data_IF_502328967161
#
_entry.id   IF_502328967161
#
_cell.length_a   1.000
_cell.length_b   1.000
_cell.length_c   1.000
_cell.angle_alpha   90.00
_cell.angle_beta   90.00
_cell.angle_gamma   90.00
#
_symmetry.space_group_name_H-M   'P 1'
#
loop_
_entity.id
_entity.type
_entity.pdbx_description
1 polymer ?
#
# COMPACT_ATOMS: atom_id res chain seq x y z
N UNK A 1 18.28 -17.14 17.95
CA UNK A 1 17.05 -15.81 17.89
C UNK A 1 16.11 -16.39 16.81
N UNK A 2 14.97 -17.24 17.22
CA UNK A 2 14.35 -17.54 16.16
C UNK A 2 13.69 -16.55 15.15
N UNK A 3 13.69 -17.37 13.62
CA UNK A 3 13.54 -15.87 12.49
C UNK A 3 12.16 -16.59 12.27
N UNK A 4 11.21 -15.74 13.68
CA UNK A 4 9.81 -15.98 13.42
C UNK A 4 9.41 -14.73 11.79
N UNK A 5 8.39 -15.34 11.12
CA UNK A 5 8.22 -14.82 10.15
C UNK A 5 7.34 -13.62 10.58
N UNK A 6 8.15 -12.62 10.19
CA UNK A 6 7.52 -11.31 10.46
C UNK A 6 6.53 -11.06 9.46
N UNK A 7 5.41 -11.05 10.04
CA UNK A 7 3.99 -10.14 9.40
C UNK A 7 4.96 -9.15 9.04
N UNK A 8 5.38 -8.66 8.11
CA UNK A 8 6.08 -7.58 7.24
C UNK A 8 5.05 -5.99 7.59
N UNK A 9 3.32 -6.13 7.67
CA UNK A 9 3.14 -5.63 8.61
C UNK A 9 2.54 -6.15 9.39
N UNK A 10 2.31 -5.42 10.58
CA UNK A 10 1.32 -6.10 12.05
C UNK A 10 0.21 -6.05 11.26
N UNK A 11 -0.38 -6.88 11.96
CA UNK A 11 -2.13 -6.26 12.88
C UNK A 11 -2.17 -4.88 12.82
N UNK A 12 -3.05 -4.52 11.39
CA UNK A 12 -3.73 -2.91 11.63
C UNK A 12 -4.88 -3.22 12.72
N UNK A 13 -4.51 -1.90 13.32
CA UNK A 13 -5.77 -1.69 14.64
C UNK A 13 -6.62 -0.53 14.18
N UNK A 14 -5.85 0.46 12.86
CA UNK A 14 -6.29 1.39 12.61
C UNK A 14 -6.28 2.19 11.24
N UNK A 15 -6.34 3.80 11.55
CA UNK A 15 -5.74 4.16 10.37
C UNK A 15 -4.39 4.57 10.34
N UNK A 16 -4.14 4.89 11.30
CA UNK A 16 -2.67 5.59 11.88
C UNK A 16 -2.04 3.78 11.04
N UNK A 17 -1.93 2.88 11.26
CA UNK A 17 -1.03 1.67 10.82
C UNK A 17 -1.21 1.44 9.17
N UNK A 18 -2.48 2.01 8.62
CA UNK A 18 -2.22 1.93 7.04
C UNK A 18 -1.69 3.41 6.75
N UNK A 19 -1.27 4.34 7.32
CA UNK A 19 -0.72 5.40 6.73
C UNK A 19 0.73 4.75 7.16
N UNK A 20 1.01 4.24 8.10
CA UNK A 20 2.34 4.07 8.72
C UNK A 20 3.20 2.94 7.34
N UNK A 21 2.02 1.85 7.48
CA UNK A 21 2.10 1.08 6.53
C UNK A 21 2.54 2.03 4.87
N UNK A 22 2.11 2.54 4.17
CA UNK A 22 1.95 3.04 3.17
C UNK A 22 2.96 3.90 3.00
N UNK A 23 3.14 4.98 4.24
CA UNK A 23 4.37 5.37 4.28
C UNK A 23 6.25 4.81 4.01
N UNK A 24 5.98 3.60 4.35
CA UNK A 24 7.43 2.42 5.30
C UNK A 24 7.30 2.06 3.27
N UNK A 25 6.22 1.53 2.43
CA UNK A 25 6.39 1.21 1.30
C UNK A 25 6.36 1.90 0.28
N UNK A 26 6.15 3.06 0.36
CA UNK A 26 6.85 4.67 -0.81
C UNK A 26 8.33 4.95 -0.22
N UNK A 27 8.48 4.54 1.07
CA UNK A 27 10.30 4.43 1.34
C UNK A 27 10.96 3.53 0.47
N UNK A 28 10.29 2.19 0.43
CA UNK A 28 11.03 1.15 -0.34
C UNK A 28 10.30 1.33 -1.57
N UNK A 29 9.74 1.66 -2.42
CA UNK A 29 9.75 2.30 -3.32
C UNK A 29 10.85 3.31 -3.51
N UNK A 30 11.04 4.01 -3.04
CA UNK A 30 12.34 5.10 -3.37
C UNK A 30 13.87 4.39 -3.74
N UNK A 31 13.67 3.08 -2.78
CA UNK A 31 15.11 2.55 -2.94
C UNK A 31 15.01 1.47 -3.95
N UNK A 32 13.86 0.92 -4.61
CA UNK A 32 13.81 -0.10 -5.15
C UNK A 32 14.10 0.22 -6.83
N UNK A 33 15.15 -0.51 -7.22
CA UNK A 33 15.89 -0.57 -8.43
C UNK A 33 15.12 -0.99 -9.64
N UNK A 34 13.90 -2.03 -9.53
CA UNK A 34 13.36 -2.58 -10.56
C UNK A 34 12.10 -2.63 -10.78
N UNK A 35 11.55 -2.50 -11.96
CA UNK A 35 10.11 -2.77 -11.73
C UNK A 35 8.80 -3.86 -11.47
N UNK A 36 9.69 -5.16 -11.21
CA UNK A 36 9.16 -6.54 -10.24
C UNK A 36 9.37 -5.67 -9.10
N UNK A 37 9.56 -4.62 -8.74
CA UNK A 37 10.09 -4.80 -6.51
C UNK A 37 9.05 -3.77 -6.90
N UNK A 38 9.00 -2.65 -7.36
CA UNK A 38 7.88 -1.09 -7.47
C UNK A 38 6.10 -2.15 -7.33
N UNK A 39 6.06 -3.01 -8.35
CA UNK A 39 4.82 -3.64 -8.71
C UNK A 39 4.82 -4.26 -7.36
N UNK A 40 5.27 -4.74 -6.83
CA UNK A 40 4.64 -5.98 -5.38
C UNK A 40 4.75 -4.75 -4.79
N UNK A 41 5.47 -4.03 -4.10
CA UNK A 41 5.09 -2.55 -3.26
C UNK A 41 3.41 -1.87 -3.31
N UNK A 42 3.59 -1.81 -4.82
CA UNK A 42 2.21 -1.15 -5.28
C UNK A 42 1.07 -1.68 -4.76
N UNK A 43 1.15 -3.35 -5.52
CA UNK A 43 0.09 -4.13 -5.16
C UNK A 43 0.22 -4.60 -3.73
N UNK A 44 0.76 -4.58 -2.69
CA UNK A 44 0.65 -4.67 -1.28
C UNK A 44 -0.17 -2.92 -0.52
N UNK A 45 0.02 -1.59 -1.34
CA UNK A 45 -0.76 -0.93 -0.64
C UNK A 45 -2.54 -0.59 -1.52
N UNK A 46 -2.15 -1.65 -2.70
CA UNK A 46 -3.69 -2.03 -3.32
C UNK A 46 -4.54 -2.88 -2.33
N UNK A 47 -3.40 -4.04 -2.12
CA UNK A 47 -3.95 -4.69 -1.01
C UNK A 47 -5.07 -4.61 0.26
N UNK A 48 -4.24 -3.78 0.88
CA UNK A 48 -4.99 -2.99 1.99
C UNK A 48 -5.63 -2.26 1.86
N UNK A 49 -6.33 -1.82 0.83
CA UNK A 49 -7.45 -0.79 0.16
C UNK A 49 -8.66 -2.13 0.15
N UNK A 50 -8.28 -3.07 -0.48
CA UNK A 50 -9.33 -4.17 -0.56
C UNK A 50 -9.34 -4.87 0.36
N UNK A 51 -8.77 -5.05 1.35
CA UNK A 51 -9.12 -5.68 2.56
C UNK A 51 -10.23 -5.02 3.53
N UNK A 52 -10.37 -3.40 3.01
CA UNK A 52 -11.46 -2.63 3.80
C UNK A 52 -12.62 -2.92 2.66
N UNK A 53 -12.88 -3.57 1.75
CA UNK A 53 -13.87 -4.26 1.66
C UNK A 53 -14.30 -5.52 2.20
N UNK A 54 -13.21 -6.40 3.14
CA UNK A 54 -13.75 -7.78 3.21
C UNK A 54 -14.45 -7.62 4.57
N UNK A 55 -15.45 -8.62 4.48
CA UNK A 55 -16.35 -9.20 5.41
C UNK A 55 -15.91 -9.02 7.20
N UNK A 56 -14.39 -9.66 6.92
CA UNK A 56 -13.68 -9.73 8.25
C UNK A 56 -13.37 -8.51 8.88
N UNK A 57 -12.76 -7.17 7.80
CA UNK A 57 -12.20 -6.24 8.47
C UNK A 57 -13.84 -5.29 8.81
N UNK A 58 -14.75 -5.62 7.97
CA UNK A 58 -16.53 -4.65 8.24
C UNK A 58 -16.73 -5.40 9.82
N UNK A 59 -16.49 -6.50 10.14
CA UNK A 59 -16.22 -7.42 11.36
C UNK A 59 -15.41 -6.64 12.78
N UNK A 60 -14.32 -6.50 12.24
CA UNK A 60 -13.52 -5.86 13.14
C UNK A 60 -13.44 -4.30 13.65
N UNK A 61 -13.81 -3.90 12.84
CA UNK A 61 -13.81 -2.41 12.67
C UNK A 61 -14.81 -1.65 12.57
N UNK A 62 -15.94 -2.26 12.19
CA UNK A 62 -17.53 -1.80 12.55
C UNK A 62 -17.63 -0.05 11.65
N UNK A 63 -17.97 0.72 12.35
CA UNK A 63 -18.38 1.84 11.87
C UNK A 63 -17.43 2.86 11.11
N UNK A 64 -15.83 1.89 11.92
CA UNK A 64 -14.53 2.94 11.35
C UNK A 64 -14.29 2.52 10.10
N UNK A 65 -15.01 1.25 9.26
CA UNK A 65 -14.24 0.99 8.18
C UNK A 65 -14.43 1.76 7.04
N UNK A 66 -15.68 2.69 6.82
CA UNK A 66 -15.63 3.59 5.76
C UNK A 66 -14.42 4.77 6.09
N UNK A 67 -14.01 4.83 7.47
CA UNK A 67 -12.71 6.08 7.16
C UNK A 67 -11.82 5.03 6.55
N UNK A 68 -11.76 4.00 6.68
CA UNK A 68 -10.19 3.48 7.04
C UNK A 68 -10.15 2.98 5.51
N UNK A 69 -11.48 2.97 4.76
CA UNK A 69 -11.45 2.95 3.53
C UNK A 69 -11.13 3.82 2.51
N UNK A 70 -11.73 4.80 3.10
CA UNK A 70 -10.64 5.97 2.47
C UNK A 70 -9.61 6.32 2.60
N UNK A 71 -8.94 6.47 3.71
CA UNK A 71 -7.47 6.42 3.81
C UNK A 71 -6.58 5.34 3.32
N UNK A 72 -7.19 4.37 3.07
CA UNK A 72 -6.47 3.00 2.28
C UNK A 72 -6.19 3.51 1.02
N UNK A 73 -7.74 4.20 0.22
CA UNK A 73 -7.66 4.37 -1.20
C UNK A 73 -6.67 6.11 -1.11
N UNK A 74 -6.73 6.92 -0.52
CA UNK A 74 -5.58 7.85 -0.45
C UNK A 74 -4.40 7.57 -0.35
N UNK A 75 -3.64 6.78 0.29
CA UNK A 75 -2.39 6.63 0.62
C UNK A 75 -1.93 5.32 -0.52
N UNK A 76 -3.29 4.73 -1.20
CA UNK A 76 -3.01 3.77 -2.48
C UNK A 76 -2.40 4.83 -3.88
N UNK A 77 -3.22 5.99 -3.89
CA UNK A 77 -2.88 7.20 -4.55
C UNK A 77 -1.66 7.70 -5.03
N UNK A 78 -0.79 8.17 -3.40
CA UNK A 78 0.41 8.47 -3.27
C UNK A 78 1.31 7.35 -3.84
N UNK A 79 1.03 6.37 -3.27
CA UNK A 79 1.76 5.46 -3.89
C UNK A 79 1.65 4.57 -5.20
N UNK A 80 0.78 4.97 -5.61
CA UNK A 80 0.89 4.88 -7.14
C UNK A 80 1.91 5.68 -8.10
N UNK A 81 1.40 7.10 -7.25
CA UNK A 81 2.29 8.78 -7.84
C UNK A 81 3.45 8.53 -7.58
N UNK A 82 4.36 7.77 -6.05
CA UNK A 82 5.11 7.51 -6.00
C UNK A 82 6.29 6.43 -6.95
N UNK A 83 5.65 5.42 -7.33
CA UNK A 83 6.10 4.24 -8.15
C UNK A 83 6.04 5.15 -9.22
N UNK A 84 5.14 5.53 -9.62
CA UNK A 84 5.88 6.31 -11.32
C UNK A 84 6.96 7.09 -11.19
N UNK A 85 6.82 8.19 -10.06
CA UNK A 85 8.13 8.94 -10.31
C UNK A 85 9.51 8.29 -10.11
N UNK A 86 9.11 6.66 -9.71
CA UNK A 86 10.59 6.51 -9.27
C UNK A 86 10.81 5.33 -10.39
N UNK A 87 9.75 5.12 -11.46
CA UNK A 87 9.94 4.56 -12.82
C UNK A 87 10.31 5.61 -13.34
N UNK A 88 10.20 6.38 -13.62
CA UNK A 88 10.57 7.55 -14.28
C UNK A 88 12.16 8.20 -14.14
N UNK A 89 12.57 8.26 -12.70
CA UNK A 89 13.66 8.33 -12.23
C UNK A 89 14.66 7.27 -13.07
N UNK A 90 14.49 6.13 -13.00
CA UNK A 90 15.27 5.03 -13.49
C UNK A 90 15.17 4.82 -14.88
N UNK A 91 14.51 5.43 -15.27
CA UNK A 91 14.11 5.40 -16.94
C UNK A 91 13.66 3.90 -17.52
N UNK A 92 12.82 3.54 -16.39
CA UNK A 92 12.08 1.85 -16.97
C UNK A 92 10.66 2.57 -17.40
N UNK A 93 10.76 2.19 -18.66
CA UNK A 93 9.28 2.66 -19.12
C UNK A 93 8.45 1.38 -19.11
N UNK A 94 7.12 1.30 -19.75
CA UNK A 94 6.09 0.54 -20.05
C UNK A 94 4.64 1.22 -18.80
N UNK A 95 3.91 0.30 -18.89
CA UNK A 95 2.50 1.06 -18.72
C UNK A 95 2.84 1.72 -16.76
N UNK A 96 2.26 3.00 -16.79
CA UNK A 96 2.09 3.61 -15.49
C UNK A 96 0.88 3.01 -14.68
N UNK A 97 1.26 2.91 -12.96
CA UNK A 97 0.05 2.37 -12.44
C UNK A 97 -0.95 3.71 -12.18
N UNK A 98 -2.18 3.42 -12.22
CA UNK A 98 -3.06 4.21 -12.15
C UNK A 98 -3.00 4.61 -10.36
N UNK A 99 -3.34 6.16 -10.91
CA UNK A 99 -3.03 6.85 -9.56
C UNK A 99 -4.55 7.29 -9.02
N UNK A 100 -5.73 6.66 -9.59
CA UNK A 100 -7.22 6.81 -8.92
C UNK A 100 -7.65 5.17 -9.29
N UNK A 101 -8.42 4.77 -8.11
CA UNK A 101 -8.73 3.74 -7.94
C UNK A 101 -10.26 4.28 -7.66
N UNK A 102 -11.24 3.71 -8.62
CA UNK A 102 -12.41 4.35 -8.96
C UNK A 102 -13.37 3.03 -9.56
#
# INVERSE_FOLDING_TARGET
MQKGKHHIYGAVRGVSDIRAINCYIREQIRKARSRSKITELVRRSLYLYTLTHAPAWKRAFGKKIGRMRQVAKEEYEKTARTANKQLEKLGIGGKRYDEKIG
#
